data_IF_997220365321
#
_entry.id   IF_997220365321
#
_cell.length_a   1.000
_cell.length_b   1.000
_cell.length_c   1.000
_cell.angle_alpha   90.00
_cell.angle_beta   90.00
_cell.angle_gamma   90.00
#
_symmetry.space_group_name_H-M   'P 1'
#
loop_
_entity.id
_entity.type
_entity.pdbx_description
1 polymer ?
#
# COMPACT_ATOMS: atom_id res chain seq x y z
N UNK A 1 5.72 6.57 -0.14
CA UNK A 1 4.78 5.40 -0.81
C UNK A 1 5.34 5.44 -2.40
N UNK A 2 5.12 4.86 -3.11
CA UNK A 2 5.46 4.55 -4.89
C UNK A 2 4.74 5.85 -5.39
N UNK A 3 5.61 6.35 -6.47
CA UNK A 3 4.82 7.62 -7.26
C UNK A 3 3.87 6.99 -8.03
N UNK A 4 3.21 7.63 -8.42
CA UNK A 4 1.69 7.49 -9.43
C UNK A 4 2.68 7.24 -11.09
N UNK A 5 1.85 6.07 -11.41
CA UNK A 5 1.73 6.06 -13.24
C UNK A 5 3.27 5.46 -13.38
N UNK A 6 4.34 4.60 -12.23
CA UNK A 6 5.10 4.43 -12.46
C UNK A 6 5.41 3.05 -12.21
N UNK A 7 6.02 2.23 -13.40
CA UNK A 7 5.86 0.53 -13.61
C UNK A 7 6.75 -0.33 -11.75
N UNK A 8 5.78 -0.81 -11.27
CA UNK A 8 6.47 -1.31 -9.99
C UNK A 8 7.76 -1.61 -10.05
N UNK A 9 7.97 -2.57 -11.39
CA UNK A 9 9.88 -3.04 -11.63
C UNK A 9 10.83 -2.00 -12.11
N UNK A 10 10.17 -0.93 -12.01
CA UNK A 10 10.97 0.37 -12.19
C UNK A 10 10.97 1.12 -11.34
N UNK A 11 11.01 1.12 -10.01
CA UNK A 11 10.43 1.55 -9.16
C UNK A 11 12.37 1.79 -8.13
N UNK A 12 12.57 2.89 -7.77
CA UNK A 12 13.71 2.92 -7.35
C UNK A 12 13.74 3.20 -5.65
N UNK A 13 14.59 3.09 -4.85
CA UNK A 13 14.42 3.90 -3.72
C UNK A 13 14.76 5.27 -3.81
N UNK A 14 14.96 5.97 -4.60
CA UNK A 14 15.22 7.40 -5.14
C UNK A 14 13.83 7.73 -5.19
N UNK A 15 12.99 6.86 -6.07
CA UNK A 15 11.87 7.13 -6.35
C UNK A 15 10.65 7.70 -5.23
N UNK A 16 10.93 6.50 -4.04
CA UNK A 16 10.08 6.67 -2.96
C UNK A 16 9.18 8.49 -2.54
N UNK A 17 8.26 8.59 -2.42
CA UNK A 17 7.87 9.99 -1.94
C UNK A 17 7.29 9.59 -0.53
N UNK A 18 7.36 10.60 0.65
CA UNK A 18 7.07 11.17 1.77
C UNK A 18 5.67 12.09 1.71
N UNK A 19 5.30 11.19 2.16
CA UNK A 19 3.72 11.72 2.39
C UNK A 19 3.42 11.98 3.38
N UNK A 20 2.86 13.70 3.87
CA UNK A 20 2.25 13.34 5.24
C UNK A 20 1.19 12.98 5.38
N UNK A 21 0.49 13.52 6.51
CA UNK A 21 -1.40 12.85 7.22
C UNK A 21 -2.04 13.08 6.37
N UNK A 22 -2.26 14.84 5.78
CA UNK A 22 -2.57 15.15 4.71
C UNK A 22 -3.20 14.98 3.27
N UNK A 23 -1.70 14.09 3.01
CA UNK A 23 -1.52 13.69 1.89
C UNK A 23 -0.68 14.47 0.03
N UNK A 24 -0.04 15.52 1.50
CA UNK A 24 0.75 16.31 0.68
C UNK A 24 2.03 15.62 0.70
N UNK A 25 2.64 15.11 -0.71
CA UNK A 25 4.17 15.60 -0.34
C UNK A 25 5.07 16.24 -0.03
N UNK A 26 5.72 15.83 0.38
CA UNK A 26 7.25 16.58 1.53
C UNK A 26 8.58 16.47 0.90
N UNK A 27 8.92 17.48 1.46
CA UNK A 27 10.61 17.34 1.09
C UNK A 27 11.22 16.75 1.05
N UNK A 28 10.96 14.97 2.22
CA UNK A 28 11.96 14.40 3.03
C UNK A 28 12.20 12.90 1.47
N UNK A 29 11.74 13.18 0.72
CA UNK A 29 11.49 11.97 -0.95
C UNK A 29 11.59 12.61 -1.80
N UNK A 30 11.25 11.85 -2.64
CA UNK A 30 10.91 11.68 -4.23
C UNK A 30 9.72 13.13 -4.68
N UNK A 31 10.02 14.14 -5.36
CA UNK A 31 8.68 15.22 -5.78
C UNK A 31 8.28 14.85 -6.48
N UNK A 32 7.49 13.90 -6.71
CA UNK A 32 6.72 13.12 -7.49
C UNK A 32 4.99 13.20 -7.42
N UNK A 33 4.19 12.99 -8.51
CA UNK A 33 3.11 12.62 -7.83
C UNK A 33 2.53 11.32 -7.18
N UNK A 34 1.68 11.42 -6.21
CA UNK A 34 1.02 9.94 -6.03
C UNK A 34 -0.44 9.66 -6.36
N UNK A 35 -0.67 8.60 -6.23
CA UNK A 35 -1.87 7.96 -6.37
C UNK A 35 -2.88 8.12 -5.25
N UNK A 36 -3.97 9.91 -5.38
CA UNK A 36 -4.41 10.30 -4.08
C UNK A 36 -5.80 9.11 -3.72
N UNK A 37 -6.08 8.15 -4.64
CA UNK A 37 -7.11 7.00 -4.32
C UNK A 37 -6.25 6.20 -3.17
N UNK A 38 -5.12 5.74 -3.70
CA UNK A 38 -3.92 4.59 -2.63
C UNK A 38 -3.64 4.94 -1.40
N UNK A 39 -3.42 6.50 -1.37
CA UNK A 39 -3.45 7.20 -0.34
C UNK A 39 -4.11 7.25 0.67
N UNK A 40 -5.51 7.51 0.11
CA UNK A 40 -7.01 7.08 0.97
C UNK A 40 -7.08 6.18 1.93
N UNK A 41 -6.95 5.07 0.81
CA UNK A 41 -6.50 3.50 1.37
C UNK A 41 -5.89 3.52 2.22
N UNK A 42 -4.43 3.61 2.49
CA UNK A 42 -3.54 3.26 3.46
C UNK A 42 -3.45 4.05 4.34
N UNK A 43 -3.69 5.46 4.10
CA UNK A 43 -3.97 6.92 5.44
C UNK A 43 -4.98 5.84 6.35
N UNK A 44 -5.92 5.81 5.85
CA UNK A 44 -6.69 5.02 6.73
C UNK A 44 -6.63 3.93 7.31
N UNK A 45 -5.78 2.98 7.06
CA UNK A 45 -4.79 1.86 7.93
C UNK A 45 -4.00 2.03 8.39
N UNK A 46 -3.37 3.02 8.14
CA UNK A 46 -1.89 3.31 9.56
C UNK A 46 -2.46 4.13 10.72
N UNK A 47 -3.91 4.45 10.07
CA UNK A 47 -4.75 5.92 11.63
C UNK A 47 -5.39 4.67 11.91
N UNK A 48 -6.15 4.02 11.66
CA UNK A 48 -6.86 2.97 12.50
C UNK A 48 -6.02 1.63 12.83
N UNK A 49 -4.65 1.09 12.71
CA UNK A 49 -3.83 0.80 13.20
C UNK A 49 -2.43 1.25 13.44
N UNK A 50 -1.97 1.70 14.14
CA UNK A 50 -0.86 2.70 14.57
C UNK A 50 0.43 2.21 14.42
N UNK A 51 0.35 0.60 15.39
CA UNK A 51 1.12 -0.37 14.85
C UNK A 51 1.39 -1.42 13.83
N UNK A 52 0.79 -0.55 12.70
CA UNK A 52 1.39 -1.09 11.09
C UNK A 52 2.15 -0.53 10.68
N UNK A 53 3.14 -0.64 10.18
CA UNK A 53 4.46 -0.26 9.56
C UNK A 53 3.91 0.06 8.25
N UNK A 54 3.97 -1.13 7.31
CA UNK A 54 3.57 -0.96 6.07
C UNK A 54 2.56 -1.68 5.65
N UNK A 55 1.65 -1.23 4.51
CA UNK A 55 0.84 -1.79 3.26
C UNK A 55 1.32 -1.92 2.22
N UNK A 56 0.42 -2.54 1.87
CA UNK A 56 0.47 -2.99 0.56
C UNK A 56 -0.73 -3.62 -0.10
N UNK A 57 -1.21 -3.22 -1.38
CA UNK A 57 -1.91 -4.15 -2.08
C UNK A 57 -1.92 -4.30 -3.53
N UNK A 58 -3.07 -5.45 -3.96
CA UNK A 58 -2.60 -6.02 -5.05
C UNK A 58 -3.68 -6.06 -6.21
N UNK A 59 -3.58 -5.96 -7.56
CA UNK A 59 -4.99 -6.37 -7.89
C UNK A 59 -4.95 -7.79 -8.94
N UNK A 60 -4.06 -8.20 -8.65
CA UNK A 60 -4.07 -9.75 -8.83
C UNK A 60 -5.40 -10.09 -8.83
N UNK A 61 -5.83 -11.47 -10.17
CA UNK A 61 -7.14 -11.71 -10.21
C UNK A 61 -7.70 -12.94 -8.92
N UNK A 62 -6.66 -13.51 -8.53
CA UNK A 62 -6.91 -14.26 -7.55
C UNK A 62 -7.51 -13.75 -6.02
N UNK A 63 -6.54 -12.57 -5.83
CA UNK A 63 -6.77 -12.14 -4.34
C UNK A 63 -7.97 -11.33 -4.59
N UNK A 64 -8.23 -10.58 -5.75
CA UNK A 64 -9.10 -9.79 -6.20
C UNK A 64 -10.39 -10.25 -5.84
N UNK A 65 -10.72 -12.07 -6.29
CA UNK A 65 -11.57 -12.39 -6.28
C UNK A 65 -12.17 -13.39 -4.94
N UNK A 66 -10.85 -13.65 -4.31
CA UNK A 66 -10.72 -14.05 -2.90
C UNK A 66 -11.49 -12.80 -2.23
N UNK A 67 -11.29 -12.02 -2.29
CA UNK A 67 -11.78 -10.56 -1.48
C UNK A 67 -13.47 -10.67 -1.43
N UNK A 68 -14.04 -11.05 -2.84
CA UNK A 68 -15.38 -10.95 -2.95
C UNK A 68 -16.02 -12.06 -1.28
N UNK A 69 -15.40 -12.55 -0.96
CA UNK A 69 -16.30 -13.63 -0.04
C UNK A 69 -16.12 -13.10 1.16
N UNK A 70 -15.61 -11.89 1.56
CA UNK A 70 -14.90 -10.97 2.85
C UNK A 70 -14.48 -12.23 4.26
N UNK A 71 -13.88 -13.21 4.08
CA UNK A 71 -13.21 -13.88 4.64
C UNK A 71 -11.51 -14.08 4.71
N UNK A 72 -10.60 -14.02 6.00
CA UNK A 72 -9.60 -13.81 5.63
C UNK A 72 -8.91 -15.03 5.32
N UNK A 73 -7.77 -14.59 4.26
CA UNK A 73 -6.78 -16.15 4.30
C UNK A 73 -6.49 -16.98 5.26
N UNK A 74 -6.80 -18.06 5.49
CA UNK A 74 -6.63 -19.27 6.03
C UNK A 74 -4.42 -19.04 5.76
N UNK A 75 -3.85 -19.56 7.33
CA UNK A 75 -2.46 -19.44 7.42
C UNK A 75 -2.04 -21.22 6.81
N UNK A 76 -2.59 -21.68 5.87
CA UNK A 76 -1.79 -23.22 5.16
C UNK A 76 -0.89 -23.29 4.58
N UNK A 77 -0.05 -22.19 4.48
CA UNK A 77 1.57 -22.57 3.66
C UNK A 77 2.22 -21.33 4.09
N UNK A 78 3.35 -21.20 4.57
CA UNK A 78 4.18 -20.33 5.20
C UNK A 78 3.77 -18.95 4.48
N UNK A 79 3.77 -18.91 3.34
CA UNK A 79 3.48 -17.59 2.69
C UNK A 79 2.13 -16.77 2.98
N UNK A 80 1.15 -17.25 3.70
CA UNK A 80 0.25 -17.11 3.80
C UNK A 80 -0.38 -16.88 5.32
N UNK A 81 0.74 -15.70 5.84
CA UNK A 81 -0.06 -14.81 6.96
C UNK A 81 -1.15 -14.41 6.76
N UNK A 82 -1.72 -14.23 8.49
CA UNK A 82 -2.88 -13.18 8.47
C UNK A 82 -2.12 -11.78 8.82
N UNK A 83 -3.06 -10.88 8.14
CA UNK A 83 -2.72 -9.42 8.62
C UNK A 83 -3.20 -9.78 9.82
N UNK A 84 -2.10 -8.78 10.61
CA UNK A 84 -2.64 -8.33 11.90
C UNK A 84 -3.71 -7.56 12.04
#
# INVERSE_FOLDING_TARGET
>A
MNPFAKHFSTIKASDLVLVDSEGYVTEGGAQLPINEAGFMIHSEIHKARPDVIAAAHTHGIHGKTWSAFGKPIEMLTQGMRRPI
#
